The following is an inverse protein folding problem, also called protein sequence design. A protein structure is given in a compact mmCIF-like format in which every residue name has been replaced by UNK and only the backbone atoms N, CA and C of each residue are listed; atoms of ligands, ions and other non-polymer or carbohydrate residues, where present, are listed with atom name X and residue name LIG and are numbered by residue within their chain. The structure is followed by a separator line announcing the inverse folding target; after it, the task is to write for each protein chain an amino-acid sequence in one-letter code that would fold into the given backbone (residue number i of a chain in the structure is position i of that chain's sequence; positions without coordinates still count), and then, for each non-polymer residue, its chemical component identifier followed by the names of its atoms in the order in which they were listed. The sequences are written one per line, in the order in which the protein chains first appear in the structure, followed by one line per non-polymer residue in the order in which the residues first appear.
data_IF_082922673407
#
_entry.id   IF_082922673407
#
_cell.length_a   1.000
_cell.length_b   1.000
_cell.length_c   1.000
_cell.angle_alpha   90.00
_cell.angle_beta   90.00
_cell.angle_gamma   90.00
#
_symmetry.space_group_name_H-M   'P 1'
#
loop_
_entity.id
_entity.type
_entity.pdbx_description
1 polymer ?
#
# COMPACT_ATOMS: atom_id res chain seq x y z
N UNK A 1 6.34 -12.56 0.59
CA UNK A 1 6.57 -11.95 2.04
C UNK A 1 5.70 -13.05 3.20
N UNK A 2 6.57 -13.91 3.30
CA UNK A 2 5.89 -14.93 4.50
C UNK A 2 4.31 -15.30 4.52
N UNK A 3 4.21 -15.56 3.50
CA UNK A 3 2.17 -16.24 2.52
C UNK A 3 1.71 -14.92 3.57
N UNK A 4 2.16 -13.75 3.23
CA UNK A 4 0.91 -12.61 3.51
C UNK A 4 1.27 -12.22 2.37
N UNK A 5 -0.39 -11.89 2.26
CA UNK A 5 -1.35 -11.17 0.98
C UNK A 5 -0.88 -9.45 1.27
N UNK A 6 -0.08 -8.88 0.25
CA UNK A 6 -0.04 -7.74 0.17
C UNK A 6 -0.44 -6.89 -0.69
N UNK A 7 -0.51 -5.70 -0.73
CA UNK A 7 -0.78 -5.00 -2.04
C UNK A 7 0.96 -4.57 -2.84
N UNK A 8 1.40 -4.18 -4.37
CA UNK A 8 2.48 -4.56 -4.55
C UNK A 8 2.20 -3.04 -5.68
N UNK A 9 3.09 -2.13 -5.21
CA UNK A 9 3.12 -0.63 -6.08
C UNK A 9 4.22 -1.25 -7.01
N UNK A 10 4.09 -0.95 -8.39
CA UNK A 10 5.54 -1.06 -9.29
C UNK A 10 5.19 0.15 -9.63
N UNK A 11 6.83 1.05 -9.49
CA UNK A 11 7.36 2.28 -9.99
C UNK A 11 7.95 2.03 -11.50
N UNK A 12 8.27 3.30 -12.05
CA UNK A 12 8.94 2.94 -13.57
C UNK A 12 10.10 3.80 -13.14
N UNK A 13 10.57 3.74 -13.83
CA UNK A 13 12.06 4.63 -13.83
C UNK A 13 12.25 6.37 -13.51
N UNK A 14 11.54 6.75 -14.11
CA UNK A 14 11.07 8.33 -14.10
C UNK A 14 10.87 8.56 -12.69
N UNK A 15 10.10 7.71 -11.90
CA UNK A 15 9.60 7.98 -10.43
C UNK A 15 11.03 7.25 -9.07
N UNK A 16 11.83 6.96 -10.04
CA UNK A 16 13.07 6.44 -8.87
C UNK A 16 13.65 7.43 -7.78
N UNK A 17 13.60 8.74 -8.22
CA UNK A 17 13.59 9.92 -7.08
C UNK A 17 12.41 9.68 -6.55
N UNK A 18 11.77 9.37 -6.53
CA UNK A 18 10.32 9.67 -5.35
C UNK A 18 10.26 8.20 -4.43
N UNK A 19 11.02 7.37 -4.99
CA UNK A 19 10.71 6.01 -3.78
C UNK A 19 11.35 6.07 -2.54
N UNK A 20 12.70 6.89 -2.27
CA UNK A 20 13.06 6.76 -1.06
C UNK A 20 12.22 8.00 -0.44
N UNK A 21 11.64 8.70 -0.81
CA UNK A 21 11.14 9.87 0.02
C UNK A 21 9.69 9.11 0.45
N UNK A 22 9.27 8.36 -0.45
CA UNK A 22 7.78 7.65 -0.12
C UNK A 22 8.41 6.56 0.94
N UNK A 23 9.49 5.54 0.73
CA UNK A 23 9.76 3.89 1.91
C UNK A 23 10.20 5.09 2.88
N UNK A 24 10.37 6.23 3.20
CA UNK A 24 11.09 6.91 4.48
C UNK A 24 10.46 7.28 4.92
N UNK A 25 9.19 7.84 4.40
CA UNK A 25 8.41 8.63 5.30
C UNK A 25 7.17 7.33 6.09
N UNK A 26 7.09 6.33 5.19
CA UNK A 26 6.36 5.06 5.32
C UNK A 26 6.84 4.93 6.86
N UNK A 27 8.03 4.21 6.42
CA UNK A 27 8.79 3.26 7.74
C UNK A 27 8.74 4.04 9.24
N UNK A 28 8.67 5.67 8.77
CA UNK A 28 8.50 6.89 9.83
C UNK A 28 7.54 6.78 10.71
N UNK A 29 5.90 5.99 9.68
CA UNK A 29 5.06 6.58 10.71
C UNK A 29 3.89 5.31 10.53
N UNK A 30 4.87 3.85 10.03
CA UNK A 30 3.80 2.72 10.10
C UNK A 30 3.33 2.05 10.71
N UNK A 31 3.93 2.27 11.95
CA UNK A 31 3.15 2.36 13.59
C UNK A 31 1.90 2.80 14.23
N UNK A 32 1.33 3.55 13.27
CA UNK A 32 0.37 4.55 13.80
C UNK A 32 -1.04 3.49 13.05
N UNK A 33 -2.02 3.45 13.54
CA UNK A 33 -2.89 2.08 13.19
C UNK A 33 -3.78 2.83 12.32
N UNK A 34 -3.84 4.38 11.77
CA UNK A 34 -4.65 4.57 10.97
C UNK A 34 -3.76 5.08 9.38
N UNK A 35 -2.32 4.27 9.33
CA UNK A 35 -1.36 4.70 8.33
C UNK A 35 -1.13 3.42 7.73
N UNK A 36 -1.16 3.44 6.91
CA UNK A 36 -0.84 1.90 5.50
C UNK A 36 0.44 1.21 6.32
N UNK A 37 0.82 0.07 6.03
CA UNK A 37 1.48 -0.66 7.11
C UNK A 37 2.61 -0.80 5.54
N UNK A 38 3.75 -0.69 5.79
CA UNK A 38 4.37 -0.60 4.86
C UNK A 38 5.57 -2.39 5.58
N UNK A 39 5.73 -2.78 4.18
CA UNK A 39 6.83 -4.40 4.59
C UNK A 39 8.24 -3.95 4.38
N UNK A 40 7.91 -4.55 2.80
CA UNK A 40 9.30 -4.11 1.69
C UNK A 40 9.57 -3.48 0.92
N UNK A 41 10.73 -2.86 0.12
CA UNK A 41 11.02 -2.61 -0.64
C UNK A 41 12.27 -3.21 -1.33
N UNK A 42 11.58 -3.55 -2.80
CA UNK A 42 12.69 -4.74 -4.03
C UNK A 42 12.92 -3.38 -4.61
N UNK A 43 13.76 -4.28 -5.71
CA UNK A 43 14.29 -3.17 -7.13
C UNK A 43 14.85 -4.69 -8.08
N UNK A 44 14.53 -4.39 -9.60
CA UNK A 44 14.89 -4.85 -10.44
C UNK A 44 15.78 -4.14 -11.34
N UNK A 45 15.87 -4.45 -12.60
CA UNK A 45 16.45 -3.45 -13.56
C UNK A 45 15.48 -2.70 -14.32
N UNK A 46 14.19 -2.96 -14.36
CA UNK A 46 13.61 -2.20 -14.91
C UNK A 46 12.33 -1.28 -13.93
N UNK A 47 11.79 -1.94 -13.09
CA UNK A 47 11.16 -1.44 -11.47
C UNK A 47 11.62 -1.04 -10.06
N UNK A 48 10.99 -0.56 -9.28
CA UNK A 48 10.89 -0.77 -7.87
C UNK A 48 9.72 -0.75 -7.60
N UNK A 49 9.40 -1.94 -6.76
CA UNK A 49 8.27 -2.78 -5.58
C UNK A 49 8.23 -2.35 -4.33
N UNK A 50 6.95 -1.68 -4.28
CA UNK A 50 7.01 -1.17 -2.78
C UNK A 50 5.62 -2.27 -2.16
N UNK A 51 6.00 -2.95 -1.43
CA UNK A 51 4.88 -3.74 -1.13
C UNK A 51 4.28 -3.40 0.65
N UNK A 52 3.03 -3.11 0.79
CA UNK A 52 2.15 -2.34 1.65
C UNK A 52 1.19 -3.35 2.19
N UNK A 53 0.40 -2.93 3.39
CA UNK A 53 -0.48 -3.19 3.66
C UNK A 53 -1.65 -3.70 2.38
N UNK A 54 -2.44 -4.83 2.51
CA UNK A 54 -3.70 -4.84 1.64
C UNK A 54 -5.09 -5.13 1.68
N UNK A 55 -5.79 -3.70 1.42
CA UNK A 55 -6.91 -2.89 2.23
C UNK A 55 -7.78 -3.54 0.86
N UNK A 56 -8.71 -4.00 2.08
CA UNK A 56 -10.44 -4.37 1.24
C UNK A 56 -10.72 -3.10 -0.62
N UNK A 57 -10.24 -2.41 0.18
CA UNK A 57 -11.03 -1.14 -0.81
C UNK A 57 -10.30 0.23 -0.43
N UNK A 58 -10.76 1.47 -1.59
CA UNK A 58 -9.98 2.44 -1.36
C UNK A 58 -11.62 2.82 -0.51
N UNK A 59 -11.36 4.58 -0.17
CA UNK A 59 -12.41 5.38 0.85
C UNK A 59 -13.71 5.50 -0.55
N UNK A 60 -12.94 5.91 -2.01
CA UNK A 60 -13.78 6.16 -3.25
C UNK A 60 -14.90 4.82 -3.40
N UNK A 61 -14.12 3.69 -3.30
CA UNK A 61 -15.38 2.65 -4.00
C UNK A 61 -16.22 2.43 -2.83
N UNK A 62 -15.89 2.67 -1.70
CA UNK A 62 -16.61 2.49 -0.03
C UNK A 62 -17.95 3.45 -0.28
N UNK A 63 -17.65 4.81 -0.82
CA UNK A 63 -18.51 5.73 -1.12
C UNK A 63 -19.51 5.74 -2.29
N UNK A 64 -18.70 5.41 -3.45
CA UNK A 64 -19.14 5.47 -4.72
C UNK A 64 -19.86 4.42 -5.18
N UNK A 65 -19.31 3.05 -4.67
CA UNK A 65 -19.87 1.83 -5.50
C UNK A 65 -21.08 1.43 -4.92
N UNK A 66 -22.30 1.13 -5.37
CA UNK A 66 -23.89 0.72 -5.20
C UNK A 66 -23.59 -0.81 -4.95
N UNK A 67 -22.71 -1.46 -5.62
CA UNK A 67 -22.67 -3.09 -5.44
C UNK A 67 -21.56 -3.60 -4.49
N UNK A 68 -20.89 -2.43 -3.85
CA UNK A 68 -19.48 -2.62 -2.76
C UNK A 68 -20.29 -3.05 -1.41
N UNK A 69 -19.41 -4.36 -1.31
CA UNK A 69 -20.14 -5.08 0.11
C UNK A 69 -19.38 -4.61 1.09
N UNK A 70 -20.28 -3.70 2.09
CA UNK A 70 -19.61 -3.37 3.16
C UNK A 70 -19.84 -3.83 4.57
N UNK A 71 -20.15 -5.32 4.17
CA UNK A 71 -20.08 -5.92 5.64
C UNK A 71 -18.75 -6.50 5.95
N UNK A 72 -18.31 -6.59 7.67
CA UNK A 72 -16.91 -6.65 7.80
C UNK A 72 -15.65 -5.41 7.99
N UNK A 73 -16.25 -4.60 7.47
CA UNK A 73 -15.80 -2.81 7.66
C UNK A 73 -16.06 -2.50 8.72
N UNK A 74 -16.32 -2.67 9.66
CA UNK A 74 -16.96 -2.12 11.46
C UNK A 74 -15.84 -1.22 11.70
N UNK A 75 -15.78 -0.67 12.49
CA UNK A 75 -15.08 0.36 13.05
C UNK A 75 -13.99 -0.13 14.02
N UNK A 76 -12.88 -0.27 13.51
CA UNK A 76 -11.77 -1.06 14.72
C UNK A 76 -11.66 -0.27 15.84
#
# INVERSE_FOLDING_TARGET
FEGRKVAVKRLLPECFHLVDREVRLLRESDEHPHVVRYFCTERDKQFHYIAIELCSATLQEYVESPSFDRRGLDPV
#
